data_IF_521242895136
#
_entry.id   IF_521242895136
#
_cell.length_a   1.000
_cell.length_b   1.000
_cell.length_c   1.000
_cell.angle_alpha   90.00
_cell.angle_beta   90.00
_cell.angle_gamma   90.00
#
_symmetry.space_group_name_H-M   'P 1'
#
loop_
_entity.id
_entity.type
_entity.pdbx_description
1 polymer ?
#
# COMPACT_ATOMS: atom_id res chain seq x y z
N UNK A 1 20.46 23.65 0.57
CA UNK A 1 20.91 22.33 -0.64
C UNK A 1 19.60 22.07 -1.30
N UNK A 2 19.97 22.18 -2.44
CA UNK A 2 19.10 22.34 -3.99
C UNK A 2 17.51 21.48 -3.71
N UNK A 3 16.40 21.52 -3.63
CA UNK A 3 15.22 21.02 -3.98
C UNK A 3 15.18 19.90 -5.17
N UNK A 4 16.21 20.22 -5.72
CA UNK A 4 16.31 19.07 -7.13
C UNK A 4 17.07 17.99 -6.92
N UNK A 5 17.65 17.55 -5.26
CA UNK A 5 18.42 16.69 -4.68
C UNK A 5 17.85 15.54 -4.14
N UNK A 6 16.41 16.01 -3.44
CA UNK A 6 15.74 14.92 -3.16
C UNK A 6 14.34 14.19 -4.21
N UNK A 7 14.94 12.83 -3.68
CA UNK A 7 13.70 11.99 -4.29
C UNK A 7 12.89 12.27 -4.54
N UNK A 8 12.16 12.77 -3.46
CA UNK A 8 10.94 13.13 -3.82
C UNK A 8 10.50 14.55 -4.55
N UNK A 9 11.63 15.67 -4.66
CA UNK A 9 10.86 16.76 -5.65
C UNK A 9 10.96 15.96 -6.92
N UNK A 10 12.04 15.07 -7.38
CA UNK A 10 12.25 14.19 -8.71
C UNK A 10 10.77 13.76 -8.98
N UNK A 11 10.14 12.92 -8.17
CA UNK A 11 8.66 12.10 -8.41
C UNK A 11 7.67 13.37 -8.26
N UNK A 12 7.76 14.08 -7.69
CA UNK A 12 6.76 15.33 -7.68
C UNK A 12 7.01 15.99 -8.97
N UNK A 13 7.95 16.32 -9.71
CA UNK A 13 8.48 16.85 -11.07
C UNK A 13 8.42 15.92 -11.80
N UNK A 14 8.19 14.54 -11.85
CA UNK A 14 7.82 13.59 -12.69
C UNK A 14 5.97 13.91 -13.12
N UNK A 15 5.78 13.61 -11.60
CA UNK A 15 4.03 13.52 -11.38
C UNK A 15 3.58 14.90 -12.12
N UNK A 16 3.90 16.25 -11.70
CA UNK A 16 3.83 17.39 -12.19
C UNK A 16 4.24 17.69 -14.04
N UNK A 17 5.17 16.75 -14.86
CA UNK A 17 5.46 16.71 -15.52
C UNK A 17 4.47 16.00 -16.75
N UNK A 18 4.03 14.70 -16.01
CA UNK A 18 3.17 13.47 -16.66
C UNK A 18 1.34 14.87 -16.28
N UNK A 19 1.09 14.95 -15.78
CA UNK A 19 -0.48 15.84 -15.75
C UNK A 19 -0.10 17.05 -16.63
N UNK A 20 1.37 17.90 -16.73
CA UNK A 20 1.18 18.64 -18.07
C UNK A 20 0.78 18.40 -19.42
N UNK A 21 1.67 16.99 -19.65
CA UNK A 21 1.66 16.63 -21.08
C UNK A 21 0.10 15.97 -21.03
N UNK A 22 -0.53 15.36 -19.94
CA UNK A 22 -2.14 15.04 -20.25
C UNK A 22 -2.88 16.25 -20.34
N UNK A 23 -2.57 17.18 -19.41
CA UNK A 23 -3.49 18.55 -19.91
C UNK A 23 -3.20 18.81 -21.10
N UNK A 24 -2.38 18.44 -22.19
CA UNK A 24 -2.10 19.07 -23.56
C UNK A 24 -2.96 18.69 -24.41
N UNK A 25 -3.39 17.43 -23.82
CA UNK A 25 -4.53 16.08 -24.80
C UNK A 25 -5.41 16.35 -24.36
N UNK A 26 -6.34 16.72 -22.95
CA UNK A 26 -7.16 16.18 -22.35
C UNK A 26 -7.54 17.42 -20.98
N UNK A 27 -7.70 18.87 -21.88
CA UNK A 27 -7.86 20.17 -20.76
C UNK A 27 -8.66 19.83 -19.27
N UNK A 28 -9.49 19.05 -20.00
CA UNK A 28 -10.54 18.80 -18.71
C UNK A 28 -9.36 17.92 -17.28
N UNK A 29 -8.79 17.36 -17.54
CA UNK A 29 -8.17 16.58 -16.41
C UNK A 29 -7.30 16.86 -15.46
N UNK A 30 -7.52 18.57 -16.12
CA UNK A 30 -6.32 19.32 -14.55
C UNK A 30 -7.95 20.48 -13.98
N UNK A 31 -9.28 20.34 -14.48
CA UNK A 31 -10.21 20.84 -13.86
C UNK A 31 -10.19 19.72 -12.00
N UNK A 32 -10.62 20.72 -11.38
CA UNK A 32 -10.58 20.34 -9.60
C UNK A 32 -11.25 19.41 -9.15
N UNK A 33 -12.23 19.60 -10.42
CA UNK A 33 -13.03 17.97 -9.96
C UNK A 33 -12.57 16.85 -10.25
N UNK A 34 -11.88 16.96 -11.48
CA UNK A 34 -11.53 15.55 -11.58
C UNK A 34 -9.75 15.49 -11.12
N UNK A 35 -9.69 16.31 -10.48
CA UNK A 35 -8.08 15.93 -9.86
C UNK A 35 -8.92 15.72 -8.44
N UNK A 36 -9.71 16.16 -7.91
CA UNK A 36 -10.29 15.45 -6.83
C UNK A 36 -10.88 13.97 -7.06
N UNK A 37 -11.58 13.49 -8.45
CA UNK A 37 -11.91 12.01 -8.31
C UNK A 37 -10.58 11.28 -8.78
N UNK A 38 -9.30 11.84 -9.41
CA UNK A 38 -8.18 10.79 -9.31
C UNK A 38 -7.05 10.94 -7.94
N UNK A 39 -7.50 11.50 -7.09
CA UNK A 39 -6.99 11.46 -5.75
C UNK A 39 -7.67 10.44 -4.93
N UNK A 40 -9.09 10.76 -5.22
CA UNK A 40 -10.19 9.60 -4.26
C UNK A 40 -9.76 7.92 -4.97
N UNK A 41 -10.05 8.40 -6.34
CA UNK A 41 -9.64 6.57 -6.77
C UNK A 41 -8.15 6.13 -6.40
N UNK A 42 -6.95 7.02 -6.41
CA UNK A 42 -5.48 6.83 -5.36
C UNK A 42 -5.48 6.00 -4.40
N UNK A 43 -7.04 6.57 -3.38
CA UNK A 43 -6.66 6.68 -1.94
C UNK A 43 -6.34 5.64 -1.64
N UNK A 44 -6.81 4.28 -1.72
CA UNK A 44 -7.04 3.16 -1.63
C UNK A 44 -5.77 2.40 -1.65
N UNK A 45 -5.05 2.41 -3.07
CA UNK A 45 -3.49 2.59 -3.26
C UNK A 45 -3.03 3.41 -2.47
N UNK A 46 -2.90 4.29 -1.37
CA UNK A 46 -2.11 5.28 -0.89
C UNK A 46 -2.12 4.11 0.51
N UNK A 47 -3.53 4.58 1.04
CA UNK A 47 -3.76 3.53 2.15
C UNK A 47 -2.68 2.36 2.10
N UNK A 48 -2.93 1.36 1.33
CA UNK A 48 -2.41 -0.10 1.36
C UNK A 48 -0.39 0.40 0.97
N UNK A 49 -0.26 0.99 0.30
CA UNK A 49 1.44 1.83 0.08
C UNK A 49 1.46 1.89 1.28
N UNK A 50 1.14 2.47 2.03
CA UNK A 50 1.62 2.99 3.76
C UNK A 50 1.91 1.90 4.53
N UNK A 51 1.14 0.26 4.54
CA UNK A 51 1.07 -0.11 5.29
C UNK A 51 2.00 -1.25 4.60
N UNK A 52 2.18 -1.73 3.35
CA UNK A 52 3.17 -2.53 2.80
C UNK A 52 4.63 -2.06 3.15
N UNK A 53 4.54 -0.72 2.71
CA UNK A 53 5.97 0.31 3.27
C UNK A 53 6.24 -0.07 4.37
N UNK A 54 5.93 -0.52 5.32
CA UNK A 54 5.86 -0.54 7.05
C UNK A 54 6.42 -1.95 6.55
N UNK A 55 5.94 -3.15 6.23
CA UNK A 55 6.60 -4.37 5.64
C UNK A 55 8.13 -4.32 5.16
N UNK A 56 7.93 -3.52 3.91
CA UNK A 56 9.46 -3.69 3.18
C UNK A 56 9.92 -3.34 4.04
N UNK A 57 10.21 -2.12 5.00
CA UNK A 57 11.13 -1.08 5.65
C UNK A 57 11.86 -2.90 6.63
N UNK A 58 10.96 -3.77 6.99
CA UNK A 58 12.05 -5.04 7.57
C UNK A 58 11.81 -5.87 7.04
N UNK A 59 12.05 -5.61 5.68
CA UNK A 59 12.63 -6.84 4.60
C UNK A 59 12.05 -7.95 4.58
N UNK A 60 10.85 -7.54 4.64
CA UNK A 60 9.06 -8.67 4.22
C UNK A 60 8.30 -8.08 2.75
N UNK A 61 7.70 -8.84 2.28
CA UNK A 61 7.17 -8.75 1.16
C UNK A 61 5.45 -8.93 1.80
N UNK A 62 4.48 -8.42 1.99
CA UNK A 62 3.14 -8.82 1.68
C UNK A 62 2.54 -8.91 1.06
N UNK A 63 2.43 -10.30 0.16
CA UNK A 63 1.51 -10.14 -0.90
C UNK A 63 -0.02 -10.75 -0.68
N UNK A 64 -0.17 -11.21 0.59
CA UNK A 64 -1.57 -11.15 1.29
C UNK A 64 -1.94 -9.79 0.93
N UNK A 65 -1.62 -8.88 0.53
CA UNK A 65 -2.76 -7.56 1.51
C UNK A 65 -3.87 -7.19 0.82
N UNK A 66 -3.48 -7.66 -0.88
CA UNK A 66 -4.67 -7.54 -1.64
C UNK A 66 -6.03 -8.86 -1.46
N UNK A 67 -5.43 -9.87 -0.83
CA UNK A 67 -6.95 -10.67 -0.49
C UNK A 67 -7.45 -10.49 0.96
N UNK A 68 -6.15 -9.83 1.81
CA UNK A 68 -7.03 -9.69 3.27
C UNK A 68 -8.13 -8.41 2.42
N UNK A 69 -7.57 -7.53 2.08
CA UNK A 69 -8.68 -6.25 1.06
C UNK A 69 -10.01 -6.82 0.70
N UNK A 70 -9.66 -8.12 0.02
CA UNK A 70 -11.28 -8.67 -0.48
C UNK A 70 -12.02 -9.59 0.25
N UNK A 71 -11.24 -10.08 1.39
CA UNK A 71 -11.80 -10.65 2.16
C UNK A 71 -12.45 -9.98 3.13
N UNK A 72 -11.80 -9.29 3.87
CA UNK A 72 -12.05 -8.12 4.65
C UNK A 72 -13.64 -7.37 4.22
N UNK A 73 -13.62 -6.97 3.01
CA UNK A 73 -14.52 -6.04 1.88
C UNK A 73 -15.66 -7.52 1.92
N UNK A 74 -15.21 -8.20 1.61
CA UNK A 74 -16.51 -9.52 1.36
C UNK A 74 -17.38 -9.64 2.74
N UNK A 75 -16.69 -9.84 3.72
CA UNK A 75 -17.29 -10.21 5.04
C UNK A 75 -17.98 -9.15 5.73
N UNK A 76 -17.48 -7.57 5.37
CA UNK A 76 -18.32 -6.25 5.57
C UNK A 76 -19.29 -5.98 4.61
N UNK A 77 -19.67 -6.48 3.18
CA UNK A 77 -20.52 -6.89 2.52
C UNK A 77 -21.68 -7.56 3.13
N UNK A 78 -21.18 -8.70 3.16
CA UNK A 78 -22.01 -10.07 3.54
C UNK A 78 -22.84 -9.45 5.20
N UNK A 79 -22.46 -8.76 6.10
CA UNK A 79 -22.58 -8.39 7.58
C UNK A 79 -23.72 -7.42 6.85
N UNK A 80 -23.57 -6.30 6.29
CA UNK A 80 -24.22 -5.01 5.71
C UNK A 80 -25.43 -5.53 4.91
N UNK A 81 -25.32 -6.86 4.10
CA UNK A 81 -26.36 -7.74 3.46
C UNK A 81 -27.12 -8.51 4.60
N UNK A 82 -26.43 -9.09 5.57
CA UNK A 82 -27.14 -9.66 6.28
C UNK A 82 -28.25 -8.72 7.86
N UNK A 83 -27.90 -7.16 8.07
CA UNK A 83 -28.25 -6.81 8.90
C UNK A 83 -27.67 -5.10 8.08
N UNK A 84 -28.76 -4.55 7.78
CA UNK A 84 -28.74 -3.14 6.49
C UNK A 84 -28.93 -2.14 7.64
N UNK A 85 -29.17 -2.02 8.60
CA UNK A 85 -29.47 -0.66 9.58
C UNK A 85 -27.98 -0.84 10.93
N UNK A 86 -27.18 -1.60 10.84
CA UNK A 86 -25.97 -1.88 11.72
C UNK A 86 -25.00 -0.74 11.17
N UNK A 87 -24.78 0.25 12.17
CA UNK A 87 -24.00 1.79 12.13
C UNK A 87 -22.93 1.29 11.48
N UNK A 88 -22.56 2.01 10.13
CA UNK A 88 -21.33 1.95 9.48
C UNK A 88 -19.87 1.84 10.22
N UNK A 89 -20.17 2.32 11.62
CA UNK A 89 -18.70 2.44 12.66
C UNK A 89 -18.22 1.32 13.26
N UNK A 90 -19.56 0.17 13.22
CA UNK A 90 -19.34 -1.11 13.71
C UNK A 90 -18.57 -1.51 13.04
N UNK A 91 -19.40 -1.72 11.23
CA UNK A 91 -18.68 -2.17 10.14
C UNK A 91 -16.92 -2.35 9.94
N UNK A 92 -16.51 -0.88 10.15
CA UNK A 92 -15.51 -0.24 10.51
C UNK A 92 -14.94 -0.58 11.18
N UNK A 93 -14.90 -0.87 12.51
CA UNK A 93 -14.17 -1.87 13.26
C UNK A 93 -14.16 -2.96 13.22
N UNK A 94 -14.98 -3.79 12.79
CA UNK A 94 -14.92 -5.19 12.10
C UNK A 94 -14.01 -5.45 11.25
N UNK A 95 -13.97 -4.56 10.26
CA UNK A 95 -13.03 -4.25 8.70
C UNK A 95 -11.53 -4.20 9.67
N UNK A 96 -11.38 -3.03 10.74
CA UNK A 96 -9.68 -3.24 11.26
C UNK A 96 -9.32 -4.24 12.08
N UNK A 97 -10.49 -5.03 13.04
CA UNK A 97 -10.41 -6.25 14.17
C UNK A 97 -9.70 -7.46 12.55
N UNK A 98 -10.42 -7.52 11.84
CA UNK A 98 -10.44 -8.72 10.91
C UNK A 98 -9.02 -8.63 10.20
N UNK A 99 -8.74 -7.48 9.62
CA UNK A 99 -7.64 -7.09 8.53
C UNK A 99 -6.39 -7.43 10.00
N UNK A 100 -6.15 -6.34 10.96
CA UNK A 100 -5.94 -6.93 11.90
C UNK A 100 -5.46 -8.58 12.19
N UNK A 101 -6.17 -9.10 12.33
CA UNK A 101 -6.01 -10.45 12.19
C UNK A 101 -5.46 -11.51 11.66
N UNK A 102 -6.24 -10.96 10.48
CA UNK A 102 -5.36 -12.02 9.37
C UNK A 102 -3.65 -11.13 9.22
N UNK A 103 -3.47 -10.38 8.95
CA UNK A 103 -1.99 -9.77 9.23
C UNK A 103 -1.20 -10.23 10.62
N UNK A 104 -1.72 -10.41 11.56
CA UNK A 104 -1.20 -11.30 12.87
C UNK A 104 -1.08 -12.77 12.24
N UNK A 105 -1.33 -13.49 11.42
CA UNK A 105 -1.55 -15.07 11.11
C UNK A 105 0.04 -14.72 10.55
N UNK A 106 -0.09 -13.95 9.28
CA UNK A 106 1.08 -14.01 8.39
C UNK A 106 2.45 -13.19 9.33
N UNK A 107 2.09 -12.27 10.68
CA UNK A 107 3.08 -12.24 11.45
C UNK A 107 3.48 -12.98 12.37
N UNK A 108 2.89 -14.00 12.37
CA UNK A 108 2.99 -15.08 13.50
C UNK A 108 3.95 -16.39 12.59
N UNK A 109 3.54 -16.16 11.74
CA UNK A 109 4.33 -17.24 11.39
C UNK A 109 5.64 -17.37 10.49
N UNK A 110 5.98 -15.74 10.21
CA UNK A 110 7.22 -15.21 9.95
C UNK A 110 8.02 -15.32 11.19
N UNK A 111 7.45 -14.55 12.23
CA UNK A 111 8.56 -14.36 13.58
C UNK A 111 8.50 -16.03 14.25
N UNK A 112 7.22 -16.48 14.41
CA UNK A 112 7.58 -17.94 15.26
C UNK A 112 8.05 -19.12 14.65
N UNK A 113 7.75 -19.34 13.67
CA UNK A 113 7.91 -20.28 12.45
C UNK A 113 9.20 -20.27 11.72
N UNK A 114 9.97 -18.88 11.53
CA UNK A 114 10.64 -18.63 11.19
C UNK A 114 10.70 -19.07 9.38
N UNK A 115 9.40 -18.65 8.66
CA UNK A 115 9.21 -19.01 7.40
C UNK A 115 9.43 -17.71 6.53
N UNK A 116 10.02 -18.23 5.47
CA UNK A 116 10.00 -17.08 4.48
C UNK A 116 8.87 -16.08 4.21
N UNK A 117 8.83 -14.94 4.29
CA UNK A 117 8.06 -14.21 4.41
C UNK A 117 6.70 -14.41 2.89
N UNK A 118 7.92 -14.13 1.98
CA UNK A 118 6.99 -14.27 0.78
C UNK A 118 6.02 -15.69 0.88
N UNK A 119 7.00 -16.77 0.72
CA UNK A 119 5.92 -18.20 1.13
C UNK A 119 4.96 -18.14 1.71
N UNK A 120 4.91 -17.58 3.25
CA UNK A 120 3.81 -17.30 3.98
C UNK A 120 3.05 -16.50 3.55
N UNK A 121 3.37 -15.39 2.85
CA UNK A 121 2.07 -14.21 2.00
C UNK A 121 1.52 -14.49 0.92
N UNK A 122 2.28 -15.44 -0.24
CA UNK A 122 1.63 -15.93 -1.44
C UNK A 122 0.64 -17.23 -1.04
N UNK A 123 0.79 -17.98 0.02
CA UNK A 123 -0.13 -19.05 0.61
C UNK A 123 -1.15 -18.55 1.03
N UNK A 124 -1.20 -17.83 1.92
CA UNK A 124 -2.18 -16.73 3.20
C UNK A 124 -3.03 -16.22 1.88
N UNK A 125 -2.13 -15.14 0.74
CA UNK A 125 -3.25 -14.87 -0.38
C UNK A 125 -4.22 -16.10 -0.66
N UNK A 126 -3.96 -16.84 -1.56
CA UNK A 126 -4.70 -18.33 -1.92
C UNK A 126 -5.25 -18.84 -1.31
N UNK A 127 -5.03 -19.09 0.29
CA UNK A 127 -5.95 -19.11 1.04
C UNK A 127 -7.34 -18.30 1.70
N UNK A 128 -6.95 -17.10 1.64
CA UNK A 128 -7.77 -16.54 1.94
C UNK A 128 -9.01 -15.88 0.75
N UNK A 129 -8.19 -16.05 -0.20
CA UNK A 129 -9.69 -16.10 -1.21
C UNK A 129 -9.95 -17.33 -1.55
N UNK A 130 -9.57 -18.40 -1.31
CA UNK A 130 -10.33 -19.54 -0.93
C UNK A 130 -11.30 -19.56 -0.03
N UNK A 131 -11.39 -18.91 1.39
CA UNK A 131 -12.51 -18.56 2.55
C UNK A 131 -13.51 -17.74 1.68
N UNK A 132 -12.93 -16.49 0.86
CA UNK A 132 -14.26 -16.03 0.04
C UNK A 132 -15.10 -16.73 -0.79
N UNK A 133 -14.31 -17.56 -1.26
CA UNK A 133 -15.00 -18.79 -2.37
C UNK A 133 -15.88 -19.64 -1.65
N UNK A 134 -15.20 -20.04 -0.66
CA UNK A 134 -16.09 -20.66 0.27
C UNK A 134 -17.32 -20.11 1.26
N UNK A 135 -17.40 -18.96 1.59
CA UNK A 135 -18.24 -18.27 1.90
C UNK A 135 -19.08 -18.09 1.38
N UNK A 136 -19.22 -17.74 -0.24
CA UNK A 136 -19.76 -16.92 -0.81
C UNK A 136 -20.49 -18.34 -2.23
N UNK A 137 -19.87 -18.83 -2.20
CA UNK A 137 -19.94 -19.90 -3.13
C UNK A 137 -19.91 -19.74 -4.56
N UNK A 138 -18.92 -18.54 -4.64
CA UNK A 138 -18.44 -17.45 -5.55
C UNK A 138 -19.46 -16.73 -6.19
N UNK A 139 -20.65 -16.35 -5.38
CA UNK A 139 -21.65 -15.30 -5.57
C UNK A 139 -20.90 -14.24 -5.17
N UNK A 140 -21.79 -13.02 -6.09
CA UNK A 140 -21.23 -11.69 -6.13
C UNK A 140 -22.41 -10.94 -5.65
N UNK A 141 -22.22 -10.41 -4.35
CA UNK A 141 -22.72 -8.99 -4.26
C UNK A 141 -22.77 -7.17 -4.78
N UNK A 142 -23.48 -7.74 -5.39
CA UNK A 142 -23.81 -6.28 -6.06
C UNK A 142 -24.79 -5.13 -5.51
N UNK A 143 -24.86 -3.96 -5.61
CA UNK A 143 -24.93 -2.67 -5.68
C UNK A 143 -26.26 -2.53 -4.87
N UNK A 144 -27.27 -3.45 -5.65
CA UNK A 144 -28.34 -3.70 -5.17
C UNK A 144 -29.36 -3.93 -3.81
N UNK A 145 -27.95 -4.82 -3.25
CA UNK A 145 -28.38 -5.73 -2.17
C UNK A 145 -27.60 -4.95 -1.00
N UNK A 146 -26.67 -3.92 -1.31
CA UNK A 146 -26.01 -3.36 -0.21
C UNK A 146 -27.32 -2.08 0.13
N UNK A 147 -26.91 -1.62 1.77
CA UNK A 147 -27.90 -0.70 2.40
C UNK A 147 -27.50 0.94 1.88
N UNK A 148 -28.13 1.80 1.18
CA UNK A 148 -27.55 2.96 1.11
C UNK A 148 -26.60 4.01 2.19
N UNK A 149 -26.38 3.88 3.34
CA UNK A 149 -25.87 4.15 4.61
C UNK A 149 -24.33 3.57 4.04
N UNK A 150 -24.46 2.12 3.84
CA UNK A 150 -23.13 1.53 3.31
C UNK A 150 -22.33 1.80 2.31
N UNK A 151 -22.93 2.16 1.27
CA UNK A 151 -21.87 2.50 0.05
C UNK A 151 -22.26 4.66 -0.07
N UNK A 152 -22.98 5.07 0.53
CA UNK A 152 -22.87 6.27 0.97
C UNK A 152 -21.88 6.99 1.55
N UNK A 153 -21.30 6.27 2.82
CA UNK A 153 -20.13 6.92 3.74
C UNK A 153 -19.29 7.27 2.94
N UNK A 154 -18.27 6.58 2.27
CA UNK A 154 -17.00 6.65 1.60
C UNK A 154 -17.47 7.69 0.00
N UNK A 155 -18.57 8.13 -0.38
CA UNK A 155 -19.02 8.60 -1.53
C UNK A 155 -19.31 10.09 -0.82
N UNK A 156 -19.97 10.31 0.28
CA UNK A 156 -20.16 11.23 1.10
C UNK A 156 -19.17 12.38 0.95
N UNK A 157 -19.75 13.83 0.69
CA UNK A 157 -18.69 14.73 -0.32
C UNK A 157 -18.11 15.58 1.37
N UNK A 158 -17.59 16.03 1.57
CA UNK A 158 -17.61 16.85 3.09
C UNK A 158 -16.29 17.88 2.49
N UNK A 159 -16.04 19.12 2.68
CA UNK A 159 -15.84 20.13 1.67
C UNK A 159 -15.28 20.23 0.00
N UNK A 160 -16.15 19.57 -0.56
CA UNK A 160 -15.64 19.63 -2.43
C UNK A 160 -14.67 18.20 -2.06
N UNK A 161 -14.45 17.03 -1.26
CA UNK A 161 -13.91 16.09 -1.33
C UNK A 161 -14.48 14.78 -0.48
N UNK A 162 -14.83 13.54 -1.63
CA UNK A 162 -15.21 12.49 -0.59
C UNK A 162 -14.58 12.37 0.50
N UNK A 163 -15.48 11.44 1.83
CA UNK A 163 -15.04 10.98 2.57
C UNK A 163 -14.18 10.06 2.55
N UNK A 164 -13.92 9.22 1.52
CA UNK A 164 -13.00 7.97 1.43
C UNK A 164 -11.17 9.20 1.48
N UNK A 165 -11.33 10.49 0.62
CA UNK A 165 -10.37 11.00 -0.01
C UNK A 165 -9.77 11.36 1.45
N UNK A 166 -10.88 11.60 2.40
CA UNK A 166 -9.96 12.13 4.26
C UNK A 166 -9.67 11.24 4.73
N UNK A 167 -9.97 9.94 4.82
CA UNK A 167 -9.53 9.02 5.30
C UNK A 167 -8.03 8.69 5.26
N UNK A 168 -7.57 8.90 3.56
CA UNK A 168 -6.18 8.87 3.09
C UNK A 168 -5.60 9.69 3.64
N UNK A 169 -6.07 10.80 3.33
CA UNK A 169 -5.10 12.25 4.25
C UNK A 169 -4.78 11.71 6.02
N UNK A 170 -6.08 11.64 6.53
CA UNK A 170 -5.83 10.85 7.99
C UNK A 170 -4.68 9.98 8.24
N UNK A 171 -4.84 9.16 7.33
CA UNK A 171 -3.92 7.68 7.75
C UNK A 171 -2.55 8.08 7.04
N UNK A 172 -2.75 9.33 6.64
CA UNK A 172 -0.99 9.36 5.84
C UNK A 172 -0.27 10.62 7.46
N UNK A 173 -0.86 10.90 7.43
CA UNK A 173 -0.94 12.15 8.72
C UNK A 173 -0.89 11.22 9.90
N UNK A 174 -1.60 9.92 10.44
CA UNK A 174 -1.07 9.16 11.45
C UNK A 174 0.38 8.23 11.08
N UNK A 175 0.50 7.50 9.96
CA UNK A 175 1.46 7.20 9.68
C UNK A 175 2.84 7.91 9.57
N UNK A 176 2.59 8.74 9.38
CA UNK A 176 3.95 9.81 9.10
C UNK A 176 4.41 9.86 10.89
N UNK A 177 3.50 10.85 11.33
CA UNK A 177 3.85 10.66 12.84
C UNK A 177 4.08 8.90 13.29
N UNK A 178 3.62 7.98 12.96
CA UNK A 178 3.84 6.71 13.53
C UNK A 178 5.40 6.80 13.29
N UNK A 179 5.98 6.47 11.96
CA UNK A 179 6.61 6.13 11.68
C UNK A 179 7.89 7.65 11.99
N UNK A 180 8.03 8.77 12.12
CA UNK A 180 9.21 9.61 12.57
C UNK A 180 9.22 9.86 13.72
N UNK A 181 8.03 9.54 14.60
CA UNK A 181 8.29 10.22 16.13
C UNK A 181 7.92 8.94 17.03
N UNK A 182 7.30 7.92 17.20
CA UNK A 182 6.97 6.51 17.45
C UNK A 182 8.67 5.64 17.79
N UNK A 183 8.60 4.93 18.80
CA UNK A 183 9.42 3.59 19.28
C UNK A 183 9.13 2.38 18.43
N UNK A 184 8.22 2.47 17.62
CA UNK A 184 7.57 1.51 16.64
C UNK A 184 8.23 1.90 15.64
N UNK A 185 7.97 3.33 15.13
CA UNK A 185 8.73 3.95 13.70
C UNK A 185 10.37 3.65 13.73
N UNK A 186 11.44 3.85 14.65
CA UNK A 186 12.56 3.50 15.00
C UNK A 186 12.96 1.72 15.15
N UNK A 187 12.38 0.98 15.73
CA UNK A 187 12.52 0.04 15.60
C UNK A 187 12.28 -0.87 14.15
N UNK A 188 11.10 -0.12 13.08
CA UNK A 188 11.26 -0.98 11.89
C UNK A 188 12.34 -0.48 10.87
N UNK A 189 12.88 0.97 11.13
CA UNK A 189 14.09 1.45 10.49
C UNK A 189 15.10 0.80 10.98
N UNK A 190 15.35 0.54 12.21
CA UNK A 190 16.45 -0.14 13.05
C UNK A 190 16.80 -1.68 12.10
N UNK A 191 15.35 -2.65 12.45
CA UNK A 191 15.69 -3.68 11.95
C UNK A 191 15.55 -3.59 10.66
N UNK A 192 15.53 -2.93 10.25
CA UNK A 192 15.84 -3.22 8.21
C UNK A 192 16.77 -2.88 8.00
N UNK A 193 17.49 -1.70 8.27
CA UNK A 193 18.86 -1.76 7.86
C UNK A 193 19.92 -2.52 8.46
N UNK A 194 20.26 -2.71 9.75
CA UNK A 194 20.87 -4.01 10.18
C UNK A 194 19.92 -4.94 11.52
N UNK A 195 19.41 -5.91 10.98
CA UNK A 195 18.67 -6.81 11.64
C UNK A 195 19.74 -7.61 13.19
N UNK A 196 20.95 -7.62 13.09
CA UNK A 196 21.88 -8.30 13.84
C UNK A 196 22.11 -6.79 14.71
N UNK A 197 22.27 -5.96 14.35
CA UNK A 197 23.07 -4.10 14.96
C UNK A 197 21.65 -4.40 16.06
N UNK A 198 20.52 -4.06 15.66
CA UNK A 198 19.18 -4.21 15.72
C UNK A 198 18.91 -5.24 17.41
N UNK A 199 19.36 -6.61 17.48
CA UNK A 199 19.18 -7.43 18.26
C UNK A 199 20.40 -6.96 19.48
N UNK A 200 21.70 -6.43 19.05
CA UNK A 200 22.60 -5.86 20.11
C UNK A 200 21.82 -4.49 20.83
N UNK A 201 21.00 -4.19 20.45
CA UNK A 201 20.05 -2.69 20.83
C UNK A 201 19.14 -2.85 21.49
N UNK A 202 18.93 -4.00 22.01
CA UNK A 202 17.67 -5.12 22.47
C UNK A 202 16.17 -4.98 21.62
N UNK A 203 16.25 -4.84 20.50
CA UNK A 203 15.50 -4.52 19.60
C UNK A 203 14.61 -6.42 19.27
N UNK A 204 13.87 -6.87 19.14
CA UNK A 204 13.18 -7.79 18.79
C UNK A 204 12.84 -7.59 17.81
N UNK A 205 14.02 -8.33 16.30
CA UNK A 205 13.21 -8.70 14.89
C UNK A 205 11.70 -8.99 14.81
N UNK A 206 11.54 -10.51 15.34
CA UNK A 206 10.34 -11.02 14.72
C UNK A 206 9.38 -10.16 15.39
N UNK A 207 9.09 -9.45 17.18
CA UNK A 207 8.08 -9.02 17.26
C UNK A 207 7.71 -7.53 16.48
N UNK A 208 9.01 -7.20 15.97
CA UNK A 208 8.86 -6.07 15.19
C UNK A 208 7.96 -6.21 13.48
N UNK A 209 8.66 -6.93 13.23
CA UNK A 209 8.07 -8.00 11.55
C UNK A 209 6.93 -8.43 12.27
N UNK A 210 6.05 -8.75 13.11
CA UNK A 210 4.53 -9.05 13.77
C UNK A 210 3.84 -7.83 13.74
N UNK A 211 4.63 -6.96 14.34
CA UNK A 211 3.98 -5.78 14.18
C UNK A 211 3.44 -4.82 12.90
N UNK A 212 4.82 -5.05 11.76
CA UNK A 212 4.32 -4.52 10.77
C UNK A 212 3.07 -5.39 9.67
N UNK A 213 3.46 -6.45 9.65
CA UNK A 213 2.41 -7.59 9.21
C UNK A 213 0.39 -7.00 10.05
N UNK A 214 0.84 -6.57 11.06
CA UNK A 214 -0.70 -6.11 11.75
C UNK A 214 -1.06 -4.90 11.24
N UNK A 215 -0.09 -3.93 11.27
CA UNK A 215 -0.35 -2.89 10.70
C UNK A 215 -0.94 -2.49 9.21
N UNK A 216 -0.36 -3.65 8.17
CA UNK A 216 -0.24 -3.79 7.32
C UNK A 216 -1.66 -4.24 7.11
N UNK A 217 -1.89 -5.23 7.83
CA UNK A 217 -3.31 -5.96 7.81
C UNK A 217 -4.59 -5.01 7.96
N UNK A 218 -4.26 -4.26 9.30
CA UNK A 218 -5.83 -3.62 9.62
C UNK A 218 -5.63 -2.69 8.66
N UNK A 219 -4.82 -1.80 8.02
CA UNK A 219 -4.96 -0.46 6.92
C UNK A 219 -5.47 -1.37 5.03
N UNK A 220 -5.19 -3.03 5.05
CA UNK A 220 -5.71 -3.77 3.92
C UNK A 220 -7.67 -4.08 4.50
N UNK A 221 -7.72 -4.31 6.08
CA UNK A 221 -9.23 -4.46 6.13
C UNK A 221 -9.71 -3.55 6.53
N UNK A 222 -8.82 -1.79 6.77
CA UNK A 222 -10.00 -0.55 6.13
C UNK A 222 -10.04 -0.26 4.49
N UNK A 223 -9.53 -0.79 4.06
CA UNK A 223 -9.47 -0.58 2.56
C UNK A 223 -10.64 -1.69 1.98
N UNK A 224 -10.41 -2.74 2.43
CA UNK A 224 -11.27 -3.66 1.84
C UNK A 224 -13.01 -2.89 1.95
N UNK A 225 -13.29 -2.85 3.37
CA UNK A 225 -14.54 -2.01 3.74
C UNK A 225 -14.80 -0.73 2.12
N UNK A 226 -13.92 0.60 2.80
CA UNK A 226 -13.67 1.01 1.62
C UNK A 226 -13.76 1.08 0.32
N UNK A 227 -13.43 0.31 -0.34
CA UNK A 227 -13.29 -0.72 -1.75
C UNK A 227 -14.59 -0.89 -2.41
N UNK A 228 -15.15 -2.26 -1.40
CA UNK A 228 -16.45 -2.52 -1.71
C UNK A 228 -17.52 -1.67 -1.46
N UNK A 229 -17.51 -0.68 -0.19
CA UNK A 229 -18.50 0.80 -0.34
C UNK A 229 -18.81 1.36 -1.27
N UNK A 230 -16.90 1.50 -1.96
CA UNK A 230 -17.29 2.78 -3.48
C UNK A 230 -17.54 2.35 -4.63
N UNK A 231 -17.04 1.09 -4.89
CA UNK A 231 -17.24 0.07 -5.95
C UNK A 231 -18.48 -0.10 -6.44
N UNK A 232 -19.30 -0.55 -5.33
CA UNK A 232 -20.59 -1.12 -4.70
C UNK A 232 -20.72 -3.07 -5.68
N UNK A 233 -19.21 -3.31 -5.15
CA UNK A 233 -19.88 -4.81 -6.11
C UNK A 233 -18.36 -5.63 -4.99
N UNK A 234 -18.83 -6.98 -4.52
CA UNK A 234 -17.84 -7.96 -4.20
C UNK A 234 -17.88 -8.98 -4.49
N UNK A 235 -16.98 -9.76 -4.41
CA UNK A 235 -16.71 -11.22 -5.43
C UNK A 235 -14.76 -11.40 -5.17
N UNK A 236 -14.71 -13.14 -5.62
CA UNK A 236 -13.78 -13.51 -4.96
C UNK A 236 -12.60 -12.74 -5.05
N UNK A 237 -12.03 -12.20 -6.67
CA UNK A 237 -11.45 -11.67 -7.09
C UNK A 237 -10.79 -10.43 -7.53
N UNK A 238 -11.43 -10.12 -6.22
CA UNK A 238 -11.82 -8.18 -6.54
C UNK A 238 -10.03 -7.91 -5.66
N UNK A 239 -9.57 -6.94 -6.45
CA UNK A 239 -8.44 -6.14 -6.40
C UNK A 239 -7.68 -7.13 -6.52
N UNK A 240 -7.08 -7.99 -7.46
CA UNK A 240 -5.99 -9.23 -8.12
C UNK A 240 -5.11 -8.08 -8.75
N UNK A 241 -3.69 -8.57 -8.14
CA UNK A 241 -3.14 -7.98 -8.78
C UNK A 241 -2.35 -6.13 -8.58
N UNK A 242 -3.43 -6.03 -7.46
CA UNK A 242 -2.84 -4.42 -6.49
C UNK A 242 -1.90 -4.67 -5.73
N UNK A 243 -1.75 -5.85 -5.41
CA UNK A 243 -0.60 -6.31 -4.60
C UNK A 243 0.67 -5.87 -4.95
N UNK A 244 0.84 -6.32 -6.28
CA UNK A 244 1.62 -5.68 -7.49
C UNK A 244 2.11 -4.35 -7.45
N UNK A 245 0.78 -3.52 -7.17
CA UNK A 245 1.01 -2.06 -7.76
C UNK A 245 1.26 -1.57 -6.43
N UNK A 246 0.89 -2.17 -5.10
CA UNK A 246 1.13 -1.49 -4.43
C UNK A 246 2.59 -1.56 -3.73
N UNK A 247 3.39 -2.91 -3.73
CA UNK A 247 4.86 -3.20 -4.03
C UNK A 247 4.87 -1.94 -4.94
N UNK A 248 4.82 -1.78 -5.73
CA UNK A 248 5.14 -0.80 -6.73
C UNK A 248 5.23 0.41 -6.74
N UNK A 249 3.98 1.12 -5.90
CA UNK A 249 4.07 2.36 -5.03
C UNK A 249 5.43 2.86 -4.06
N UNK A 250 5.10 1.92 -3.59
CA UNK A 250 6.57 1.87 -2.78
C UNK A 250 7.98 1.80 -3.35
N UNK A 251 7.99 1.08 -4.29
CA UNK A 251 9.32 0.94 -4.72
C UNK A 251 9.72 2.52 -5.50
N UNK A 252 9.03 3.03 -6.39
CA UNK A 252 8.95 4.12 -7.23
C UNK A 252 9.14 5.53 -5.91
N UNK A 253 7.96 5.16 -4.92
CA UNK A 253 8.46 6.10 -3.92
C UNK A 253 9.74 6.62 -3.46
N UNK A 254 10.41 5.06 -3.75
CA UNK A 254 12.09 5.23 -3.06
C UNK A 254 12.21 4.74 -1.92
N UNK A 255 11.25 3.41 -1.44
CA UNK A 255 11.35 2.63 -0.23
C UNK A 255 12.15 1.24 -0.63
N UNK A 256 13.33 0.89 -0.26
CA UNK A 256 14.62 -0.25 -0.07
C UNK A 256 14.03 -1.43 -0.05
N UNK A 257 13.69 -2.29 -1.28
CA UNK A 257 13.37 -3.46 -0.66
C UNK A 257 14.05 -4.50 0.18
N UNK A 258 15.71 -3.82 0.36
CA UNK A 258 16.49 -4.44 1.18
C UNK A 258 16.31 -3.55 2.58
N UNK A 259 14.87 -3.40 3.05
CA UNK A 259 14.59 -2.99 4.35
C UNK A 259 15.28 -1.10 4.95
N UNK A 260 14.89 -0.93 5.94
CA UNK A 260 15.70 -0.19 6.38
C UNK A 260 15.76 1.89 5.91
N UNK A 261 14.93 1.81 4.80
CA UNK A 261 15.40 3.34 3.72
C UNK A 261 13.84 3.55 3.38
N UNK A 262 13.26 4.35 3.35
CA UNK A 262 12.22 4.97 2.92
C UNK A 262 11.24 6.30 3.59
N UNK A 263 10.58 6.95 2.54
CA UNK A 263 10.13 8.07 3.69
C UNK A 263 8.33 7.38 2.91
N UNK A 264 7.36 8.32 4.67
CA UNK A 264 5.84 7.78 4.14
C UNK A 264 5.58 9.31 3.01
N UNK A 265 5.96 9.93 2.93
CA UNK A 265 6.04 11.20 2.02
C UNK A 265 6.26 10.68 0.12
N UNK A 266 7.68 9.70 0.33
CA UNK A 266 8.04 9.37 -1.05
C UNK A 266 6.74 8.00 -1.49
N UNK A 267 6.13 7.47 -0.36
CA UNK A 267 5.42 5.80 -0.62
C UNK A 267 4.11 6.53 -1.37
N UNK A 268 3.63 7.63 -0.87
CA UNK A 268 2.57 8.45 -0.95
C UNK A 268 2.14 9.21 -2.44
N UNK A 269 3.83 9.44 -2.85
CA UNK A 269 4.02 10.60 -4.30
C UNK A 269 3.95 9.32 -5.65
N UNK A 270 4.47 8.11 -4.82
CA UNK A 270 4.58 6.76 -5.19
C UNK A 270 3.32 6.45 -5.69
N UNK A 271 2.55 6.09 -5.24
CA UNK A 271 1.37 5.64 -5.05
C UNK A 271 0.38 6.89 -5.76
N UNK A 272 0.42 7.86 -5.76
CA UNK A 272 -0.32 8.97 -6.61
C UNK A 272 0.44 9.20 -7.70
N UNK A 273 1.39 8.76 -8.45
CA UNK A 273 2.27 8.80 -9.56
C UNK A 273 1.47 7.33 -10.12
N UNK A 274 1.46 6.24 -9.77
CA UNK A 274 0.98 5.37 -10.44
C UNK A 274 -0.56 5.73 -10.68
N UNK A 275 -1.46 6.32 -9.43
CA UNK A 275 -2.80 6.18 -9.24
C UNK A 275 -3.07 7.80 -10.73
N UNK A 276 -1.90 8.70 -11.00
CA UNK A 276 -2.53 9.37 -12.54
C UNK A 276 -1.96 8.72 -13.63
N UNK A 277 -1.54 8.18 -13.73
CA UNK A 277 -1.04 6.90 -14.46
C UNK A 277 -2.30 6.36 -15.14
N UNK A 278 -2.95 5.19 -13.92
CA UNK A 278 -4.30 4.58 -13.77
C UNK A 278 -5.32 5.07 -14.76
N UNK A 279 -5.56 6.81 -13.78
CA UNK A 279 -6.46 7.58 -14.35
C UNK A 279 -6.67 8.36 -15.54
N UNK A 280 -5.02 8.59 -15.97
CA UNK A 280 -4.64 8.72 -17.03
C UNK A 280 -4.96 7.93 -18.88
N UNK A 281 -5.05 7.07 -18.86
CA UNK A 281 -4.96 5.70 -19.72
C UNK A 281 -6.30 5.75 -19.99
N UNK A 282 -6.95 5.56 -19.52
CA UNK A 282 -8.42 5.78 -20.24
C UNK A 282 -9.03 7.71 -20.87
N UNK A 283 -8.63 8.15 -20.21
CA UNK A 283 -8.76 9.55 -20.74
C UNK A 283 -8.13 9.84 -22.24
N UNK A 284 -6.54 9.37 -22.36
CA UNK A 284 -6.13 9.47 -23.56
C UNK A 284 -6.66 8.10 -24.92
N UNK A 285 -7.56 7.63 -24.46
CA UNK A 285 -7.77 6.47 -25.30
C UNK A 285 -6.64 5.36 -25.44
N UNK A 286 -6.54 5.60 -24.24
CA UNK A 286 -5.19 3.90 -24.14
C UNK A 286 -5.90 3.02 -23.29
N UNK A 287 -5.72 1.29 -23.84
CA UNK A 287 -6.18 0.52 -23.04
C UNK A 287 -5.69 0.51 -21.88
N UNK A 288 -6.45 0.46 -20.86
CA UNK A 288 -6.33 -0.01 -19.51
C UNK A 288 -5.16 -1.22 -19.18
N UNK A 289 -5.02 -2.31 -20.42
CA UNK A 289 -4.63 -3.37 -20.10
C UNK A 289 -2.63 -3.02 -20.00
N UNK A 290 -2.46 -1.66 -20.64
CA UNK A 290 -1.20 -1.06 -20.91
C UNK A 290 -0.91 -0.87 -19.48
N UNK A 291 -1.41 -0.62 -18.27
CA UNK A 291 -1.30 -0.15 -17.22
C UNK A 291 -0.39 -1.20 -16.47
N UNK A 292 -0.37 -2.47 -16.88
CA UNK A 292 0.35 -2.99 -16.22
C UNK A 292 1.40 -3.27 -16.64
N UNK A 293 1.58 -3.53 -17.51
CA UNK A 293 2.72 -3.24 -18.49
C UNK A 293 4.04 -2.05 -18.13
N UNK A 294 3.20 -0.59 -17.66
CA UNK A 294 3.58 -0.03 -17.25
C UNK A 294 3.98 0.74 -15.83
N UNK A 295 3.08 -0.33 -14.73
CA UNK A 295 3.50 -0.03 -13.28
C UNK A 295 4.87 -1.60 -13.55
N UNK A 296 5.11 -2.24 -14.07
CA UNK A 296 6.21 -3.46 -14.32
C UNK A 296 7.12 -2.67 -14.33
N UNK A 297 7.43 -2.05 -15.81
CA UNK A 297 8.10 -1.33 -16.23
C UNK A 297 8.92 -0.17 -15.47
N UNK A 298 8.03 0.74 -14.38
CA UNK A 298 8.04 1.77 -13.24
C UNK A 298 9.04 1.16 -12.38
N UNK A 299 8.45 -0.06 -11.67
CA UNK A 299 9.40 -0.97 -10.87
C UNK A 299 10.51 -1.12 -11.53
N UNK A 300 10.90 -2.07 -12.87
CA UNK A 300 12.03 -2.04 -12.99
C UNK A 300 13.21 -1.11 -12.90
N UNK A 301 12.80 0.06 -13.62
CA UNK A 301 13.30 1.40 -13.81
C UNK A 301 13.90 2.07 -12.70
N UNK A 302 12.71 2.50 -11.17
CA UNK A 302 12.60 2.69 -10.38
C UNK A 302 13.68 1.88 -9.35
N UNK A 303 14.08 0.63 -9.54
CA UNK A 303 14.88 -0.30 -8.91
C UNK A 303 16.29 -0.60 -9.17
N UNK A 304 16.15 0.03 -10.61
CA UNK A 304 17.71 0.04 -11.19
C UNK A 304 18.62 1.48 -10.86
N UNK A 305 17.36 2.39 -11.06
CA UNK A 305 18.08 3.62 -9.93
C UNK A 305 18.74 3.44 -8.78
N UNK A 306 17.58 2.63 -7.76
CA UNK A 306 17.94 3.13 -6.55
C UNK A 306 19.24 1.93 -6.38
N UNK A 307 19.16 0.95 -6.84
CA UNK A 307 20.17 0.17 -7.19
C UNK A 307 21.92 0.38 -7.43
N UNK A 308 21.56 1.64 -8.20
CA UNK A 308 22.40 2.24 -8.89
C UNK A 308 23.21 3.30 -8.20
N UNK A 309 22.24 3.98 -7.37
CA UNK A 309 22.74 4.99 -6.17
C UNK A 309 23.01 4.30 -4.89
N UNK A 310 22.76 3.35 -4.86
CA UNK A 310 23.33 2.46 -3.06
C UNK A 310 24.40 1.82 -3.16
N UNK A 311 25.43 1.96 -4.92
CA UNK A 311 27.00 1.32 -4.81
C UNK A 311 27.31 2.82 -4.50
N UNK A 312 27.44 3.38 -2.87
CA UNK A 312 28.98 4.03 -2.61
C UNK A 312 30.13 2.64 -2.97
N UNK A 313 31.12 3.60 -3.69
CA UNK A 313 32.40 2.98 -3.81
C UNK A 313 32.50 2.69 -2.65
N UNK A 314 33.51 1.42 -2.12
CA UNK A 314 33.88 0.95 -0.70
C UNK A 314 35.33 1.81 -1.17
N UNK A 315 35.52 2.64 -0.23
CA UNK A 315 36.79 3.02 -0.19
C UNK A 315 37.81 2.06 0.55
N UNK A 316 38.49 1.59 -0.37
CA UNK A 316 39.09 -0.38 0.00
C UNK A 316 40.12 0.27 0.94
N UNK A 317 39.81 0.69 2.20
CA UNK A 317 41.05 1.64 2.97
C UNK A 317 42.43 0.74 2.97
N UNK A 318 42.46 -0.66 2.90
CA UNK A 318 43.84 -1.40 3.18
C UNK A 318 44.25 -2.46 1.50
N UNK A 319 44.79 -1.22 0.72
CA UNK A 319 45.61 -1.92 -0.26
C UNK A 319 47.19 -1.31 0.21
N UNK A 320 47.76 -1.21 1.53
CA UNK A 320 49.06 -0.86 1.52
C UNK A 320 49.86 -1.48 2.05
N UNK A 321 48.88 -2.53 3.20
CA UNK A 321 50.27 -3.82 4.13
C UNK A 321 50.47 -5.23 3.33
N UNK A 322 50.23 -5.03 2.35
CA UNK A 322 50.61 -6.48 1.78
C UNK A 322 51.92 -6.36 0.63
N UNK A 323 52.48 -5.23 0.78
CA UNK A 323 53.80 -4.73 0.16
C UNK A 323 54.76 -4.34 1.17
N UNK A 324 54.97 -4.81 2.46
CA UNK A 324 55.35 -4.97 3.72
C UNK A 324 55.49 -6.50 4.33
N UNK A 325 55.93 -6.94 3.47
CA UNK A 325 56.56 -8.26 4.04
C UNK A 325 58.11 -8.85 2.64
#
# INVERSE_FOLDING_TARGET
MSALKSREAILFGAIFALVALIATRFPGFVAPGNLVAVFTDTTPLMILAMGQMVVILTRCIDLSVAANLALTGMVCAMINVAAPDLPVAVILVIALVMGSALGAINGILVWKLNIPPIVVTLGTMTIFRGVIFLLTEGKWINAHEMSPTFTGFPRAEFLGMPVLGWIGVVIAIVMMVVMARTTLGRAVYAVGGNPHAAVYTGIDVGKTQFKAFVISGMLAGLTGYLWVARYSVAYVDIAGGFELDVVAACVIGGVSIAGGAGTVVGTLLGALFLGVVKNALPVVDVSPFWQLAISGAAIIIAVAFNAKSGRSKGRVILKSAEHAQ
#
